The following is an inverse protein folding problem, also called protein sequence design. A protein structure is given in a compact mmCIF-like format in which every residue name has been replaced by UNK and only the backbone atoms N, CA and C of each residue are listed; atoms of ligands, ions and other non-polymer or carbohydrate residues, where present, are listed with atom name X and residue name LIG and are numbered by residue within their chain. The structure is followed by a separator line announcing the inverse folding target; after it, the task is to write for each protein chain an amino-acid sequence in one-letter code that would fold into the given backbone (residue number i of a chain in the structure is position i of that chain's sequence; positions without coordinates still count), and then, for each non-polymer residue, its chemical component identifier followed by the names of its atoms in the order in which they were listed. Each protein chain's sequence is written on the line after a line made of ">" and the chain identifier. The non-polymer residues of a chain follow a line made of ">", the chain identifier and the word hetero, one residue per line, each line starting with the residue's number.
data_IF_969968930377
#
_entry.id   IF_969968930377
#
_cell.length_a   1.000
_cell.length_b   1.000
_cell.length_c   1.000
_cell.angle_alpha   90.00
_cell.angle_beta   90.00
_cell.angle_gamma   90.00
#
_symmetry.space_group_name_H-M   'P 1'
#
loop_
_entity.id
_entity.type
_entity.pdbx_description
1 polymer ?
#
# COMPACT_ATOMS: atom_id res chain seq x y z
N UNK A 1 53.97 -35.23 2.56
CA UNK A 1 54.32 -33.74 3.04
C UNK A 1 53.52 -32.96 2.33
N UNK A 2 52.65 -32.31 3.38
CA UNK A 2 51.30 -31.82 3.41
C UNK A 2 50.93 -30.04 2.11
N UNK A 3 50.16 -30.78 1.34
CA UNK A 3 49.46 -29.55 0.52
C UNK A 3 48.37 -28.58 1.63
N UNK A 4 48.62 -28.04 2.13
CA UNK A 4 47.95 -26.59 2.79
C UNK A 4 46.86 -26.23 1.71
N UNK A 5 45.55 -26.19 1.76
CA UNK A 5 44.51 -25.21 0.71
C UNK A 5 44.13 -23.72 1.43
N UNK A 6 44.47 -23.09 1.25
CA UNK A 6 44.36 -21.47 1.64
C UNK A 6 43.26 -21.20 0.79
N UNK A 7 42.05 -21.20 1.49
CA UNK A 7 41.17 -20.60 1.32
C UNK A 7 41.04 -19.11 1.60
N UNK A 8 41.42 -17.86 0.60
CA UNK A 8 40.90 -16.56 0.69
C UNK A 8 39.49 -16.20 0.92
N UNK A 9 39.03 -16.11 2.40
CA UNK A 9 37.65 -15.41 2.29
C UNK A 9 37.63 -13.92 2.35
N UNK A 10 37.22 -13.66 1.53
CA UNK A 10 36.67 -12.37 0.74
C UNK A 10 35.60 -11.55 2.23
N UNK A 11 36.25 -10.73 3.42
CA UNK A 11 35.48 -10.50 4.25
C UNK A 11 34.51 -9.44 3.92
N UNK A 12 33.44 -9.72 3.39
CA UNK A 12 32.27 -8.69 2.44
C UNK A 12 32.17 -8.19 4.24
N UNK A 13 32.75 -6.58 4.43
CA UNK A 13 32.45 -5.72 5.81
C UNK A 13 31.06 -5.31 5.11
N UNK A 14 30.23 -5.97 5.29
CA UNK A 14 28.40 -4.90 5.41
C UNK A 14 28.78 -4.04 6.25
N UNK A 15 28.60 -3.12 5.91
CA UNK A 15 28.43 -1.71 6.50
C UNK A 15 26.71 -2.10 6.43
N UNK A 16 26.51 -2.21 8.47
CA UNK A 16 25.40 -1.95 8.66
C UNK A 16 24.74 -0.38 8.43
N UNK A 17 24.44 -0.08 8.20
CA UNK A 17 23.91 0.83 7.53
C UNK A 17 22.97 1.00 9.03
N UNK A 18 22.85 1.95 9.80
CA UNK A 18 22.16 2.05 10.86
C UNK A 18 20.95 2.76 10.60
N UNK A 19 19.91 1.84 9.90
CA UNK A 19 18.99 2.65 10.07
C UNK A 19 18.25 2.57 11.19
N UNK A 20 17.90 3.91 11.63
CA UNK A 20 17.22 4.69 12.85
C UNK A 20 15.79 3.45 13.32
N UNK A 21 16.24 3.23 14.97
CA UNK A 21 15.01 2.68 15.11
C UNK A 21 13.35 2.79 14.90
N UNK A 22 12.54 1.90 14.44
CA UNK A 22 11.44 2.30 13.74
C UNK A 22 10.93 0.85 14.41
N UNK A 23 9.12 1.05 14.38
CA UNK A 23 8.22 0.73 14.43
C UNK A 23 7.05 0.79 13.32
N UNK A 24 6.88 -0.78 13.11
CA UNK A 24 5.81 -1.13 12.37
C UNK A 24 4.51 -1.19 12.73
N UNK A 25 3.70 -0.81 12.71
CA UNK A 25 2.05 -0.61 13.23
C UNK A 25 1.05 -0.70 12.50
N UNK A 26 -0.33 -1.71 12.36
CA UNK A 26 -0.83 -1.30 11.04
C UNK A 26 -1.94 -0.64 11.95
N UNK A 27 -2.84 -0.09 10.75
CA UNK A 27 -3.94 0.65 11.91
C UNK A 27 -4.74 1.16 10.23
N UNK A 28 -6.66 1.37 11.27
CA UNK A 28 -7.39 1.69 10.37
C UNK A 28 -7.63 3.07 10.01
N UNK A 29 -7.63 3.28 8.29
CA UNK A 29 -7.90 3.98 7.75
C UNK A 29 -9.30 4.62 6.90
N UNK A 30 -9.99 5.83 7.18
CA UNK A 30 -11.15 6.25 6.59
C UNK A 30 -11.30 5.31 5.15
N UNK A 31 -12.61 5.49 4.58
CA UNK A 31 -12.73 5.55 3.16
C UNK A 31 -12.66 6.67 2.23
N UNK A 32 -11.89 6.39 1.22
CA UNK A 32 -11.65 8.30 0.64
C UNK A 32 -13.35 8.74 0.32
N UNK A 33 -14.34 7.82 0.06
CA UNK A 33 -15.57 8.51 -0.09
C UNK A 33 -16.47 7.83 0.70
N UNK A 34 -16.88 8.77 1.74
CA UNK A 34 -17.48 8.60 2.97
C UNK A 34 -19.43 8.50 2.41
N UNK A 35 -19.48 8.96 1.48
CA UNK A 35 -21.14 8.28 1.20
C UNK A 35 -20.98 7.15 0.93
N UNK A 36 -20.21 6.23 -0.23
CA UNK A 36 -19.78 4.83 -0.51
C UNK A 36 -19.74 4.24 0.63
N UNK A 37 -18.99 4.56 1.90
CA UNK A 37 -18.83 3.81 2.73
C UNK A 37 -19.95 3.18 3.57
N UNK A 38 -21.20 4.02 3.48
CA UNK A 38 -22.51 4.03 4.51
C UNK A 38 -23.55 3.43 3.60
N UNK A 39 -23.62 2.97 2.81
CA UNK A 39 -24.26 2.48 2.12
C UNK A 39 -24.18 0.73 2.28
N UNK A 40 -24.27 -0.15 3.06
CA UNK A 40 -24.01 -1.11 3.54
C UNK A 40 -24.41 -2.79 2.78
N UNK A 41 -25.49 -2.75 2.32
CA UNK A 41 -26.60 -3.38 1.80
C UNK A 41 -26.29 -3.55 0.12
N UNK A 42 -25.55 -3.97 -0.44
CA UNK A 42 -25.66 -3.45 -2.01
C UNK A 42 -25.44 -4.65 -2.43
N UNK A 43 -25.68 -4.66 -4.14
CA UNK A 43 -25.59 -5.45 -5.05
C UNK A 43 -24.78 -4.79 -6.24
N UNK A 44 -24.06 -5.73 -6.95
CA UNK A 44 -23.02 -5.41 -8.34
C UNK A 44 -23.93 -5.78 -9.86
N UNK A 45 -24.10 -4.86 -10.32
CA UNK A 45 -24.90 -4.78 -11.66
C UNK A 45 -23.75 -5.38 -12.70
N UNK A 46 -23.67 -5.77 -13.79
CA UNK A 46 -22.76 -6.06 -15.15
C UNK A 46 -22.57 -4.52 -15.13
N UNK A 47 -21.17 -4.25 -15.48
CA UNK A 47 -20.38 -3.22 -16.06
C UNK A 47 -20.75 -3.29 -17.75
N UNK A 48 -20.92 -2.26 -18.18
CA UNK A 48 -21.03 -1.89 -19.89
C UNK A 48 -19.72 -1.99 -20.27
N UNK A 49 -19.40 -2.44 -21.74
CA UNK A 49 -18.30 -2.69 -21.76
C UNK A 49 -17.94 -4.02 -21.98
N UNK A 50 -16.20 -4.44 -22.82
CA UNK A 50 -15.39 -5.06 -23.03
C UNK A 50 -15.01 -5.87 -21.46
N UNK A 51 -15.85 -6.88 -21.72
CA UNK A 51 -15.18 -8.15 -20.05
C UNK A 51 -16.12 -7.44 -18.53
N UNK A 52 -17.12 -6.37 -19.02
CA UNK A 52 -17.63 -6.10 -18.01
C UNK A 52 -18.70 -6.80 -17.26
N UNK A 53 -19.19 -8.07 -17.43
CA UNK A 53 -20.10 -8.92 -16.54
C UNK A 53 -18.68 -9.84 -15.90
N UNK A 54 -17.65 -9.98 -16.26
CA UNK A 54 -16.60 -11.31 -15.51
C UNK A 54 -16.14 -10.05 -14.25
N UNK A 55 -15.94 -8.43 -15.00
CA UNK A 55 -15.03 -8.13 -14.33
C UNK A 55 -16.28 -7.33 -12.95
N UNK A 56 -17.46 -7.60 -13.06
CA UNK A 56 -18.73 -6.94 -12.15
C UNK A 56 -18.42 -8.38 -10.61
N UNK A 57 -18.10 -9.57 -11.57
CA UNK A 57 -17.72 -10.63 -10.32
C UNK A 57 -16.91 -10.19 -9.64
N UNK A 58 -15.45 -9.38 -10.14
CA UNK A 58 -14.42 -9.53 -9.75
C UNK A 58 -14.48 -8.03 -8.53
N UNK A 59 -15.44 -7.44 -8.86
CA UNK A 59 -15.85 -6.40 -8.10
C UNK A 59 -16.62 -7.12 -6.80
N UNK A 60 -17.84 -7.95 -7.43
CA UNK A 60 -18.49 -8.72 -5.98
C UNK A 60 -17.79 -8.92 -5.18
N UNK A 61 -16.56 -9.75 -5.79
CA UNK A 61 -15.30 -10.98 -4.56
C UNK A 61 -14.93 -9.63 -4.18
N UNK A 62 -14.75 -8.45 -4.78
CA UNK A 62 -13.54 -7.32 -3.82
C UNK A 62 -14.43 -6.78 -2.89
N UNK A 63 -15.54 -6.73 -2.83
CA UNK A 63 -16.73 -6.04 -1.87
C UNK A 63 -17.06 -7.41 -0.76
N UNK A 64 -17.48 -8.04 -1.23
CA UNK A 64 -17.39 -9.77 0.19
C UNK A 64 -16.18 -9.92 0.42
N UNK A 65 -14.95 -9.49 0.29
CA UNK A 65 -13.67 -9.53 0.76
C UNK A 65 -13.44 -8.27 1.83
N UNK A 66 -14.10 -7.57 2.01
CA UNK A 66 -13.85 -6.62 3.09
C UNK A 66 -14.39 -6.59 4.14
N UNK A 67 -13.60 -7.23 4.99
CA UNK A 67 -13.34 -7.15 6.61
C UNK A 67 -12.73 -6.22 7.10
N UNK A 68 -13.50 -5.76 8.50
CA UNK A 68 -13.10 -4.98 9.12
C UNK A 68 -13.37 -5.62 10.57
N UNK A 69 -12.07 -5.92 11.30
CA UNK A 69 -11.96 -7.08 12.11
C UNK A 69 -12.56 -8.46 11.89
N UNK A 70 -13.57 -8.92 12.63
CA UNK A 70 -14.33 -10.66 12.81
C UNK A 70 -15.50 -10.04 11.78
N UNK A 71 -15.93 -8.83 11.03
CA UNK A 71 -17.11 -8.55 10.23
C UNK A 71 -16.67 -8.06 8.99
N UNK A 72 -18.01 -8.84 7.86
CA UNK A 72 -17.78 -8.61 7.28
C UNK A 72 -18.00 -6.72 6.83
N UNK A 73 -17.78 -6.16 6.05
CA UNK A 73 -17.94 -4.56 6.13
C UNK A 73 -19.61 -4.27 5.13
N UNK A 74 -19.65 -5.09 3.77
CA UNK A 74 -20.69 -4.96 3.25
C UNK A 74 -21.71 -6.14 3.33
N UNK A 75 -23.05 -6.24 3.28
CA UNK A 75 -23.81 -7.30 3.09
C UNK A 75 -24.21 -7.24 1.27
N UNK A 76 -23.98 -8.50 0.79
CA UNK A 76 -23.61 -8.22 -0.79
C UNK A 76 -25.57 -9.08 -1.15
N UNK A 77 -26.40 -8.63 -1.76
CA UNK A 77 -27.47 -9.10 -2.24
C UNK A 77 -27.05 -10.86 -3.17
N UNK A 78 -27.89 -11.20 -2.92
CA UNK A 78 -27.60 -12.63 -4.34
C UNK A 78 -27.41 -12.74 -5.46
N UNK A 79 -26.31 -12.96 -6.18
CA UNK A 79 -26.12 -12.48 -7.45
C UNK A 79 -27.32 -13.34 -8.20
N UNK A 80 -27.27 -15.06 -7.76
CA UNK A 80 -27.86 -15.77 -8.72
C UNK A 80 -30.06 -15.06 -8.89
N UNK A 81 -30.50 -14.68 -7.38
CA UNK A 81 -31.66 -14.08 -7.45
C UNK A 81 -31.42 -12.64 -8.13
N UNK A 82 -30.35 -11.87 -8.33
CA UNK A 82 -30.24 -10.74 -9.43
C UNK A 82 -30.19 -10.93 -10.77
N UNK A 83 -29.18 -11.92 -11.11
CA UNK A 83 -29.45 -12.37 -12.83
C UNK A 83 -30.93 -12.74 -12.85
N UNK A 84 -31.58 -13.96 -12.62
CA UNK A 84 -32.65 -14.06 -12.70
C UNK A 84 -34.01 -12.74 -12.96
N UNK A 85 -33.82 -12.13 -12.33
CA UNK A 85 -34.58 -10.77 -12.57
C UNK A 85 -34.03 -9.63 -13.45
N UNK A 86 -32.75 -9.10 -13.71
CA UNK A 86 -32.39 -8.90 -15.17
C UNK A 86 -33.09 -9.36 -16.46
N UNK A 87 -32.64 -11.38 -15.95
CA UNK A 87 -32.92 -11.97 -17.38
C UNK A 87 -34.84 -11.62 -17.73
N UNK A 88 -35.41 -11.66 -16.51
CA UNK A 88 -36.85 -11.93 -16.75
C UNK A 88 -37.88 -10.61 -16.92
N UNK A 89 -36.91 -9.47 -16.92
CA UNK A 89 -36.75 -7.77 -17.11
C UNK A 89 -36.49 -7.88 -18.60
N UNK A 90 -35.72 -8.78 -19.16
CA UNK A 90 -35.11 -8.69 -20.03
C UNK A 90 -34.14 -7.15 -20.92
N UNK A 91 -33.47 -6.30 -19.95
CA UNK A 91 -32.82 -5.44 -19.80
C UNK A 91 -31.70 -6.02 -20.13
N UNK A 92 -30.46 -5.16 -21.08
CA UNK A 92 -29.24 -5.24 -21.67
C UNK A 92 -28.67 -4.13 -20.73
N UNK A 93 -27.42 -3.98 -21.18
CA UNK A 93 -25.90 -4.22 -19.85
C UNK A 93 -26.41 -2.97 -19.96
N UNK A 94 -25.78 -1.94 -21.06
CA UNK A 94 -26.32 -0.51 -21.32
C UNK A 94 -27.31 0.17 -20.23
N UNK A 95 -28.40 -0.63 -20.30
CA UNK A 95 -29.65 0.15 -19.66
C UNK A 95 -29.41 -0.16 -17.93
N UNK A 96 -28.00 -1.17 -17.74
CA UNK A 96 -28.29 -1.37 -16.11
C UNK A 96 -27.51 -0.30 -15.96
N UNK A 97 -26.86 0.56 -16.57
CA UNK A 97 -25.91 1.75 -16.04
C UNK A 97 -26.59 2.61 -16.05
N UNK A 98 -27.95 2.73 -16.40
CA UNK A 98 -28.99 4.11 -15.92
C UNK A 98 -29.53 4.30 -14.55
N UNK A 99 -29.21 5.34 -13.75
CA UNK A 99 -29.31 4.86 -12.74
C UNK A 99 -30.70 5.15 -12.33
N UNK A 100 -32.15 4.88 -13.06
CA UNK A 100 -33.42 5.16 -12.56
C UNK A 100 -33.49 3.57 -12.56
N UNK A 101 -32.93 3.27 -13.59
CA UNK A 101 -33.08 1.32 -13.69
C UNK A 101 -32.58 0.95 -12.87
N UNK A 102 -30.79 0.85 -12.57
CA UNK A 102 -30.28 0.53 -11.12
C UNK A 102 -31.06 0.43 -9.94
N UNK A 103 -31.59 1.48 -9.73
CA UNK A 103 -32.13 1.91 -8.47
C UNK A 103 -33.46 0.68 -8.50
N UNK A 104 -34.31 1.01 -9.70
CA UNK A 104 -35.47 0.10 -9.55
C UNK A 104 -34.73 -1.31 -9.86
N UNK A 105 -34.02 -1.55 -10.03
CA UNK A 105 -33.65 -3.00 -9.81
C UNK A 105 -33.17 -3.36 -8.19
N UNK A 106 -32.43 -2.11 -7.85
CA UNK A 106 -32.47 -2.55 -6.48
C UNK A 106 -33.27 -2.41 -5.41
N UNK A 107 -34.52 -2.11 -5.54
CA UNK A 107 -35.61 -1.90 -4.70
C UNK A 107 -36.21 -3.27 -5.15
N UNK A 108 -36.20 -4.15 -6.23
CA UNK A 108 -36.67 -5.41 -6.30
C UNK A 108 -35.77 -6.44 -5.40
N UNK A 109 -34.45 -6.23 -5.36
CA UNK A 109 -33.65 -7.33 -4.83
C UNK A 109 -33.43 -6.77 -3.26
N UNK A 110 -33.81 -5.68 -2.97
CA UNK A 110 -33.71 -5.22 -1.26
C UNK A 110 -32.65 -4.89 -0.92
N UNK A 111 -31.54 -4.15 -2.35
CA UNK A 111 -30.51 -2.77 -2.01
C UNK A 111 -30.39 -2.05 -1.43
N UNK A 112 -29.91 -1.31 -1.04
CA UNK A 112 -29.49 0.32 -0.22
C UNK A 112 -28.59 0.91 -1.55
N UNK A 113 -27.77 0.21 -1.79
CA UNK A 113 -26.75 0.79 -3.08
C UNK A 113 -26.48 -0.18 -4.27
N UNK A 114 -26.38 -0.07 -5.26
CA UNK A 114 -25.80 -0.30 -6.26
C UNK A 114 -24.79 -0.04 -7.37
N UNK A 115 -24.13 -1.07 -7.00
CA UNK A 115 -22.18 -1.02 -8.28
C UNK A 115 -22.93 -1.17 -9.33
N UNK A 116 -22.61 -0.25 -10.23
CA UNK A 116 -22.37 -0.71 -11.78
C UNK A 116 -21.69 0.08 -12.64
N UNK A 117 -21.45 0.38 -13.82
CA UNK A 117 -20.49 1.15 -14.45
C UNK A 117 -19.89 0.98 -16.06
N UNK A 118 -18.47 2.01 -16.08
CA UNK A 118 -18.49 1.27 -17.62
C UNK A 118 -16.88 1.32 -17.73
N UNK A 119 -16.83 -0.28 -18.90
CA UNK A 119 -15.03 -0.58 -19.11
C UNK A 119 -14.55 0.79 -20.07
N UNK A 120 -13.88 1.87 -19.15
CA UNK A 120 -13.36 2.65 -20.25
C UNK A 120 -12.34 2.39 -21.32
N UNK A 121 -11.17 1.55 -20.97
CA UNK A 121 -10.05 1.05 -21.58
C UNK A 121 -9.94 -0.70 -21.21
N UNK A 122 -9.46 -1.37 -22.12
CA UNK A 122 -9.46 -2.84 -21.58
C UNK A 122 -8.20 -3.36 -23.00
N UNK A 123 -7.15 -2.69 -23.37
CA UNK A 123 -6.07 -2.91 -24.08
C UNK A 123 -4.44 -3.32 -23.91
N UNK A 124 -4.00 -3.74 -25.03
CA UNK A 124 -2.71 -4.41 -24.46
C UNK A 124 -2.12 -3.81 -25.82
N UNK A 125 -0.33 -3.09 -25.81
CA UNK A 125 0.04 -3.06 -27.36
C UNK A 125 1.26 -3.21 -26.67
N UNK A 126 2.31 -3.22 -28.61
CA UNK A 126 3.21 -3.41 -27.89
C UNK A 126 4.00 -2.68 -28.65
N UNK A 127 4.91 -2.39 -28.21
CA UNK A 127 6.12 -1.06 -28.65
C UNK A 127 7.18 -1.37 -28.90
N UNK A 128 8.20 -1.75 -30.50
CA UNK A 128 9.61 -1.70 -30.48
C UNK A 128 10.48 -0.65 -30.51
N UNK A 129 11.72 -1.24 -29.79
CA UNK A 129 12.61 0.30 -29.09
C UNK A 129 14.11 -0.49 -29.44
N UNK A 130 15.34 0.38 -29.00
CA UNK A 130 16.17 -0.15 -29.29
C UNK A 130 17.40 0.45 -27.98
N UNK A 131 18.20 -0.87 -27.32
CA UNK A 131 18.97 -0.09 -26.20
C UNK A 131 20.00 0.09 -26.85
N UNK A 132 21.50 0.43 -26.21
CA UNK A 132 22.70 0.47 -26.41
C UNK A 132 23.20 -0.78 -25.44
N UNK A 133 23.90 -1.76 -26.11
CA UNK A 133 24.92 -2.33 -25.47
C UNK A 133 26.05 -2.38 -25.76
N UNK A 134 27.41 -3.08 -24.64
CA UNK A 134 28.69 -2.65 -24.99
C UNK A 134 29.17 -3.84 -25.26
N UNK A 135 30.02 -4.45 -25.83
CA UNK A 135 31.02 -5.62 -25.70
C UNK A 135 32.19 -5.42 -25.99
N UNK A 136 33.11 -6.62 -25.30
CA UNK A 136 34.80 -6.47 -26.02
C UNK A 136 35.10 -6.78 -27.06
N UNK A 137 35.51 -5.90 -27.96
CA UNK A 137 35.83 -6.22 -29.45
C UNK A 137 37.52 -6.66 -29.71
N UNK A 138 37.73 -6.38 -29.01
CA UNK A 138 39.20 -7.08 -28.76
C UNK A 138 39.95 -6.92 -27.60
N UNK A 139 40.81 -8.16 -26.99
CA UNK A 139 41.09 -8.16 -25.85
C UNK A 139 42.55 -8.66 -26.07
N UNK A 140 43.28 -8.17 -24.89
CA UNK A 140 44.54 -7.84 -24.80
C UNK A 140 45.52 -9.10 -23.28
N UNK A 141 46.13 -9.81 -23.41
CA UNK A 141 46.93 -10.68 -22.12
C UNK A 141 47.32 -9.67 -21.43
N UNK A 142 47.16 -9.62 -19.83
CA UNK A 142 48.16 -8.80 -19.01
C UNK A 142 48.74 -10.01 -18.36
N UNK A 143 49.52 -9.51 -17.08
CA UNK A 143 50.07 -10.61 -16.62
C UNK A 143 49.88 -9.93 -15.07
N UNK A 144 49.48 -10.68 -14.36
CA UNK A 144 49.32 -10.45 -12.60
C UNK A 144 50.36 -10.19 -12.26
N UNK A 145 50.52 -9.73 -11.01
CA UNK A 145 51.77 -9.26 -9.81
C UNK A 145 52.12 -10.88 -9.30
N UNK A 146 51.78 -11.81 -9.71
CA UNK A 146 52.68 -13.38 -9.62
C UNK A 146 52.81 -13.73 -10.95
N UNK A 147 52.92 -13.06 -11.94
CA UNK A 147 52.96 -14.30 -13.26
C UNK A 147 51.81 -14.75 -13.83
N UNK A 148 50.55 -14.44 -13.52
CA UNK A 148 50.07 -15.21 -14.19
C UNK A 148 49.19 -14.40 -15.45
N UNK A 149 48.72 -14.98 -16.56
CA UNK A 149 48.25 -14.35 -17.35
C UNK A 149 47.22 -14.38 -17.71
N UNK A 150 46.03 -12.94 -17.63
CA UNK A 150 44.96 -12.83 -18.02
C UNK A 150 44.07 -12.04 -18.60
N UNK A 151 43.11 -12.08 -19.46
CA UNK A 151 42.59 -11.66 -20.46
C UNK A 151 42.10 -9.73 -20.11
N UNK A 152 42.33 -9.17 -20.60
CA UNK A 152 41.66 -7.66 -20.22
C UNK A 152 41.05 -7.18 -21.95
N UNK A 153 39.90 -6.52 -21.95
CA UNK A 153 39.67 -5.65 -22.96
C UNK A 153 40.21 -4.75 -23.21
N UNK A 154 40.74 -4.52 -24.68
CA UNK A 154 41.55 -3.55 -24.87
C UNK A 154 40.36 -2.67 -25.25
N UNK A 155 38.91 -2.62 -26.36
CA UNK A 155 38.73 -2.45 -26.95
C UNK A 155 36.93 -3.18 -26.67
N UNK A 156 35.81 -1.76 -26.51
CA UNK A 156 35.17 -1.89 -26.34
C UNK A 156 34.11 -1.48 -27.84
N UNK A 157 33.11 -2.15 -27.89
CA UNK A 157 32.02 -1.88 -29.05
C UNK A 157 30.67 -1.35 -28.87
N UNK A 158 29.90 -0.48 -29.07
CA UNK A 158 28.57 -0.05 -28.93
C UNK A 158 27.48 -0.84 -29.80
N UNK A 159 26.51 -1.85 -29.87
CA UNK A 159 25.90 -2.55 -31.07
C UNK A 159 23.98 -2.18 -29.83
N UNK A 160 23.47 -1.84 -30.79
CA UNK A 160 22.03 -1.79 -30.38
C UNK A 160 21.02 -3.45 -30.59
N UNK A 161 20.30 -3.27 -29.11
CA UNK A 161 19.64 -4.58 -29.17
C UNK A 161 18.44 -4.36 -28.95
N UNK A 162 17.91 -4.91 -29.87
CA UNK A 162 16.30 -4.63 -30.42
C UNK A 162 15.18 -5.21 -29.35
N UNK A 163 14.36 -4.41 -28.72
CA UNK A 163 13.78 -4.47 -27.23
C UNK A 163 11.97 -4.21 -27.45
N UNK A 164 11.32 -5.38 -26.94
CA UNK A 164 9.90 -4.97 -27.18
C UNK A 164 9.52 -4.66 -26.20
N UNK A 165 8.57 -3.61 -25.45
CA UNK A 165 7.90 -2.93 -24.64
C UNK A 165 6.26 -2.96 -24.56
N UNK A 166 6.00 -3.86 -24.21
CA UNK A 166 4.39 -4.05 -24.20
C UNK A 166 3.89 -3.43 -22.80
N UNK A 167 2.54 -2.30 -23.24
CA UNK A 167 2.19 -1.95 -22.34
C UNK A 167 0.24 -2.68 -21.90
N UNK A 168 0.43 -2.71 -20.70
CA UNK A 168 -1.39 -3.06 -20.75
C UNK A 168 -2.16 -1.99 -20.13
N UNK A 169 -3.34 -1.73 -20.54
CA UNK A 169 -3.78 -0.45 -19.64
C UNK A 169 -5.68 -1.33 -19.35
N UNK A 170 -5.80 -0.97 -18.40
CA UNK A 170 -7.23 -1.12 -18.17
C UNK A 170 -7.96 -0.35 -17.00
N UNK A 171 -8.48 0.23 -17.54
CA UNK A 171 -9.61 1.80 -17.14
C UNK A 171 -11.06 1.22 -16.77
N UNK A 172 -12.07 1.58 -15.88
CA UNK A 172 -13.02 1.90 -15.59
C UNK A 172 -13.75 2.78 -14.92
N UNK A 173 -14.92 3.01 -15.45
CA UNK A 173 -15.69 4.06 -14.01
C UNK A 173 -16.64 3.68 -13.15
N UNK A 174 -16.49 3.16 -11.90
CA UNK A 174 -17.89 2.44 -11.51
C UNK A 174 -18.68 3.56 -10.87
N UNK A 175 -19.99 3.69 -10.75
CA UNK A 175 -20.96 4.32 -9.95
C UNK A 175 -21.52 3.13 -8.74
N UNK A 176 -21.47 4.11 -8.22
CA UNK A 176 -22.66 3.69 -6.94
C UNK A 176 -23.95 4.27 -6.85
N UNK A 177 -25.30 3.50 -7.27
CA UNK A 177 -26.63 4.35 -6.84
C UNK A 177 -27.34 4.27 -5.43
N UNK A 178 -27.40 5.33 -5.06
CA UNK A 178 -28.35 4.97 -3.83
C UNK A 178 -29.70 4.43 -4.55
N UNK A 179 -30.64 3.46 -4.11
CA UNK A 179 -31.85 3.29 -4.62
C UNK A 179 -33.16 3.56 -4.14
N UNK A 180 -32.72 4.37 -2.86
CA UNK A 180 -33.83 5.38 -2.07
C UNK A 180 -33.96 6.39 -3.32
N UNK A 181 -33.29 7.39 -3.66
CA UNK A 181 -32.97 8.57 -4.54
C UNK A 181 -32.80 8.97 -5.87
N UNK A 182 -32.33 7.17 -6.19
CA UNK A 182 -31.97 7.61 -7.80
C UNK A 182 -30.56 8.07 -7.67
N UNK A 183 -29.95 8.92 -6.73
CA UNK A 183 -28.88 9.71 -7.19
C UNK A 183 -27.71 8.87 -7.49
N UNK A 184 -26.45 9.25 -8.22
CA UNK A 184 -25.39 8.71 -7.70
C UNK A 184 -24.56 9.15 -7.29
N UNK A 185 -23.93 8.29 -5.90
CA UNK A 185 -23.43 8.89 -4.45
C UNK A 185 -21.86 8.72 -4.91
N UNK A 186 -21.56 7.87 -5.80
CA UNK A 186 -19.91 7.39 -5.84
C UNK A 186 -19.82 7.52 -7.36
N UNK A 187 -18.49 8.18 -7.98
CA UNK A 187 -18.55 7.69 -9.17
C UNK A 187 -17.04 8.04 -9.53
N UNK A 188 -16.00 7.84 -9.95
CA UNK A 188 -14.88 8.17 -10.33
C UNK A 188 -14.40 7.06 -11.51
N UNK A 189 -12.95 7.96 -12.20
CA UNK A 189 -12.30 7.14 -13.19
C UNK A 189 -11.58 6.44 -12.64
N UNK A 190 -10.98 5.28 -12.59
CA UNK A 190 -9.57 4.40 -12.01
C UNK A 190 -9.56 3.91 -13.60
N UNK A 191 -8.15 3.93 -13.32
CA UNK A 191 -7.03 3.45 -14.90
C UNK A 191 -5.59 2.95 -14.09
N UNK A 192 -4.99 1.79 -14.82
CA UNK A 192 -3.79 1.71 -14.22
C UNK A 192 -3.06 1.05 -15.65
N UNK A 193 -2.12 0.93 -15.91
CA UNK A 193 -1.30 1.03 -17.06
C UNK A 193 0.01 0.12 -15.99
N UNK A 194 0.52 -1.37 -17.19
CA UNK A 194 1.37 -2.36 -16.13
C UNK A 194 1.86 -2.19 -17.65
N UNK A 195 3.36 -1.89 -17.04
CA UNK A 195 4.57 -1.79 -18.42
C UNK A 195 5.51 -2.65 -18.05
N UNK A 196 5.66 -3.90 -19.08
CA UNK A 196 7.15 -4.99 -19.04
C UNK A 196 8.07 -4.13 -20.82
N UNK A 197 9.31 -4.57 -20.37
CA UNK A 197 9.77 -4.71 -21.59
C UNK A 197 10.87 -5.87 -21.54
N UNK A 198 11.26 -6.50 -22.32
CA UNK A 198 12.35 -7.88 -23.10
C UNK A 198 13.42 -7.37 -24.08
N UNK A 199 14.21 -7.49 -24.24
CA UNK A 199 15.11 -7.28 -25.37
C UNK A 199 15.82 -8.51 -25.75
N UNK A 200 16.09 -8.58 -27.12
CA UNK A 200 16.56 -10.11 -27.78
C UNK A 200 17.77 -10.74 -27.03
N UNK A 201 18.57 -10.34 -26.12
CA UNK A 201 19.73 -10.66 -25.48
C UNK A 201 19.20 -10.85 -23.71
N UNK A 202 17.79 -10.94 -23.72
CA UNK A 202 17.27 -11.75 -22.61
C UNK A 202 16.74 -12.98 -22.74
N UNK A 203 16.77 -13.71 -21.43
CA UNK A 203 16.17 -15.09 -21.51
C UNK A 203 14.88 -14.99 -20.96
N UNK A 204 14.49 -14.07 -20.29
CA UNK A 204 13.13 -14.32 -19.59
C UNK A 204 12.23 -13.88 -20.85
N UNK A 205 11.23 -14.43 -20.71
CA UNK A 205 9.96 -14.17 -21.68
C UNK A 205 9.26 -12.57 -21.37
N UNK A 206 8.75 -12.12 -22.33
CA UNK A 206 7.40 -10.81 -21.63
C UNK A 206 6.63 -11.77 -21.58
N UNK A 207 5.89 -11.11 -20.31
CA UNK A 207 4.35 -11.74 -19.36
C UNK A 207 3.60 -11.54 -20.86
N UNK A 208 2.85 -12.56 -20.56
CA UNK A 208 1.07 -12.95 -21.06
C UNK A 208 0.54 -11.16 -21.46
N UNK A 209 -0.55 -10.88 -22.64
CA UNK A 209 -1.16 -10.10 -22.19
C UNK A 209 -2.46 -10.15 -21.43
N UNK A 210 -3.03 -11.54 -21.03
CA UNK A 210 -3.56 -11.46 -19.99
C UNK A 210 -3.04 -11.12 -18.62
N UNK A 211 -1.72 -11.60 -18.44
CA UNK A 211 -1.29 -11.66 -17.28
C UNK A 211 -1.07 -9.86 -16.95
N UNK A 212 -0.81 -9.27 -17.45
CA UNK A 212 -0.61 -7.75 -17.79
C UNK A 212 -1.65 -6.92 -17.66
N UNK A 213 -2.96 -7.37 -18.32
CA UNK A 213 -4.46 -7.33 -17.99
C UNK A 213 -4.64 -7.63 -16.43
N UNK A 214 -4.73 -8.64 -16.47
CA UNK A 214 -5.33 -8.83 -14.90
C UNK A 214 -4.39 -8.06 -13.67
N UNK A 215 -2.98 -7.90 -13.88
CA UNK A 215 -2.10 -7.04 -13.09
C UNK A 215 -2.82 -5.56 -13.32
N UNK A 216 -3.29 -4.64 -13.95
CA UNK A 216 -3.33 -3.98 -14.30
C UNK A 216 -4.99 -3.85 -13.38
N UNK A 217 -5.90 -4.57 -13.81
CA UNK A 217 -7.11 -4.82 -12.70
C UNK A 217 -7.00 -4.58 -11.66
N UNK A 218 -6.44 -5.28 -10.81
CA UNK A 218 -5.48 -5.67 -9.79
C UNK A 218 -5.46 -4.79 -9.07
N UNK A 219 -4.65 -3.66 -9.70
CA UNK A 219 -4.15 -1.93 -9.01
C UNK A 219 -5.44 -1.21 -8.75
N UNK A 220 -6.18 -1.14 -10.08
CA UNK A 220 -7.71 -0.85 -10.26
C UNK A 220 -9.11 -0.80 -9.03
N UNK A 221 -8.91 -2.56 -8.79
CA UNK A 221 -9.72 -2.81 -7.63
C UNK A 221 -9.26 -2.02 -6.26
N UNK A 222 -7.83 -2.37 -6.63
CA UNK A 222 -7.37 -2.07 -4.89
C UNK A 222 -7.80 -0.51 -4.69
N UNK A 223 -7.40 0.29 -6.06
CA UNK A 223 -8.29 1.88 -5.67
C UNK A 223 -9.57 2.20 -5.25
N UNK A 224 -10.36 1.21 -5.88
CA UNK A 224 -11.74 0.93 -5.80
C UNK A 224 -11.80 0.27 -4.57
N UNK A 225 -10.98 -0.32 -3.37
CA UNK A 225 -11.63 -0.87 -2.38
C UNK A 225 -11.22 0.38 -1.87
N UNK A 226 -10.58 0.77 -1.50
CA UNK A 226 -9.57 2.12 -0.69
C UNK A 226 -10.70 3.57 -0.64
N UNK A 227 -11.42 3.52 -1.78
CA UNK A 227 -12.33 4.48 -2.05
C UNK A 227 -13.73 4.00 -1.35
N UNK A 228 -14.31 2.88 -1.37
CA UNK A 228 -15.75 2.90 -0.67
C UNK A 228 -15.37 1.94 0.43
N UNK A 229 -14.67 1.55 1.01
CA UNK A 229 -14.32 1.09 2.58
C UNK A 229 -13.46 1.47 3.30
N UNK A 230 -12.99 1.32 4.55
CA UNK A 230 -11.99 1.94 5.20
C UNK A 230 -10.79 0.67 5.44
N UNK A 231 -9.94 0.76 5.37
CA UNK A 231 -8.63 -0.17 4.94
C UNK A 231 -7.43 -0.26 6.38
N UNK A 232 -6.38 -1.03 6.47
CA UNK A 232 -5.74 -0.96 7.18
C UNK A 232 -4.70 -1.02 6.63
N UNK A 233 -3.87 0.19 6.70
CA UNK A 233 -2.53 0.52 5.87
C UNK A 233 -1.52 0.14 7.31
N UNK A 234 0.12 -0.58 6.92
CA UNK A 234 1.16 -0.32 7.78
C UNK A 234 2.04 0.79 7.70
N UNK A 235 2.32 1.25 8.86
CA UNK A 235 3.12 2.18 8.77
C UNK A 235 4.34 2.36 9.46
N UNK A 236 5.12 2.57 9.17
CA UNK A 236 6.82 2.47 9.84
C UNK A 236 6.87 3.85 10.67
N UNK A 237 7.12 3.60 11.93
CA UNK A 237 7.44 4.95 12.64
C UNK A 237 8.75 4.94 13.55
N UNK A 238 9.62 6.43 13.34
CA UNK A 238 11.14 5.72 13.64
C UNK A 238 10.73 6.41 15.01
N UNK A 239 11.27 5.54 15.71
CA UNK A 239 12.26 6.25 17.50
C UNK A 239 12.87 7.02 17.64
N UNK A 240 12.69 8.06 18.70
CA UNK A 240 14.18 8.41 19.09
C UNK A 240 14.89 7.83 20.09
N UNK A 241 15.91 7.68 19.93
CA UNK A 241 17.21 6.92 20.42
C UNK A 241 18.28 7.62 21.29
N UNK A 242 18.26 8.94 21.04
CA UNK A 242 18.82 10.33 21.76
C UNK A 242 19.12 10.37 23.79
N UNK A 243 19.71 10.11 23.81
CA UNK A 243 20.03 10.30 25.48
C UNK A 243 20.11 11.80 26.08
N UNK A 244 20.25 12.82 25.16
CA UNK A 244 20.35 13.85 25.57
C UNK A 244 19.29 14.79 26.86
N UNK A 245 19.96 14.69 27.37
CA UNK A 245 19.29 15.84 28.52
C UNK A 245 18.68 14.84 29.86
N UNK A 246 19.16 13.55 29.91
CA UNK A 246 18.86 12.32 30.42
C UNK A 246 20.05 12.34 31.55
N UNK A 247 19.62 12.73 32.78
CA UNK A 247 20.76 12.75 34.07
C UNK A 247 21.19 11.25 34.25
N UNK A 248 19.60 10.81 34.87
CA UNK A 248 19.71 8.94 35.29
C UNK A 248 20.52 8.22 34.60
N UNK A 249 21.07 7.52 35.32
CA UNK A 249 21.85 6.22 34.17
C UNK A 249 20.48 5.23 34.06
N UNK A 250 19.48 4.99 35.30
CA UNK A 250 18.41 4.35 34.69
C UNK A 250 17.50 4.26 34.43
N UNK A 251 17.39 5.91 33.76
CA UNK A 251 16.55 6.41 32.33
C UNK A 251 16.84 5.92 31.43
N UNK A 252 18.09 6.09 31.46
CA UNK A 252 18.95 5.96 29.92
C UNK A 252 18.96 4.99 29.54
N UNK A 253 19.29 3.87 30.85
CA UNK A 253 19.15 2.02 30.45
C UNK A 253 17.60 1.55 30.03
N UNK A 254 16.45 2.29 30.52
CA UNK A 254 15.13 2.16 30.81
C UNK A 254 14.69 2.31 28.83
N UNK A 255 15.51 3.46 28.20
CA UNK A 255 15.16 4.21 27.46
C UNK A 255 15.42 3.22 25.84
N UNK A 256 16.63 2.97 26.46
CA UNK A 256 17.31 1.81 25.11
C UNK A 256 16.94 0.50 25.36
N UNK A 257 16.54 -0.16 26.49
CA UNK A 257 15.50 -1.31 26.48
C UNK A 257 14.24 -0.97 25.92
N UNK A 258 13.55 -0.29 26.31
CA UNK A 258 12.14 -0.15 25.33
C UNK A 258 12.46 -0.11 23.68
N UNK A 259 13.50 0.28 23.29
CA UNK A 259 13.83 0.55 21.52
C UNK A 259 13.96 -0.82 21.28
N UNK A 260 15.12 -1.22 22.04
CA UNK A 260 15.18 -2.66 21.81
C UNK A 260 14.10 -3.83 21.62
N UNK A 261 13.23 -3.78 22.83
CA UNK A 261 11.99 -4.50 22.35
C UNK A 261 11.18 -4.18 21.59
N UNK A 262 10.71 -2.86 21.28
CA UNK A 262 10.29 -2.32 19.94
C UNK A 262 10.97 -2.74 18.90
N UNK A 263 12.03 -2.51 18.25
CA UNK A 263 12.73 -3.53 17.56
C UNK A 263 12.19 -4.67 17.32
N UNK A 264 11.82 -5.60 18.16
CA UNK A 264 11.88 -7.17 18.08
C UNK A 264 10.08 -6.86 17.93
N UNK A 265 9.48 -6.02 17.90
CA UNK A 265 7.77 -5.93 18.15
C UNK A 265 7.27 -6.30 19.24
N UNK A 266 7.52 -5.76 20.54
CA UNK A 266 7.22 -5.50 22.06
C UNK A 266 7.01 -4.43 22.09
N UNK A 267 6.78 -3.60 21.76
CA UNK A 267 5.91 -2.29 21.83
C UNK A 267 5.60 -2.67 22.91
N UNK A 268 4.35 -3.04 23.76
CA UNK A 268 3.94 -3.22 24.92
C UNK A 268 4.80 -2.87 25.86
N UNK A 269 5.89 -3.94 25.45
CA UNK A 269 6.89 -3.80 26.79
C UNK A 269 7.74 -2.31 26.78
N UNK A 270 7.62 -1.63 25.49
CA UNK A 270 8.71 -0.43 25.30
C UNK A 270 7.90 0.65 25.70
N UNK A 271 6.59 0.48 25.74
CA UNK A 271 5.78 1.58 26.59
C UNK A 271 6.14 1.50 27.81
N UNK A 272 5.94 0.47 28.50
CA UNK A 272 5.65 0.12 29.72
C UNK A 272 7.52 0.71 30.38
N UNK A 273 8.45 0.66 29.85
CA UNK A 273 9.91 1.29 30.11
C UNK A 273 9.92 2.37 29.86
N UNK A 274 9.80 3.04 28.87
CA UNK A 274 9.99 4.27 28.66
C UNK A 274 8.71 5.09 29.69
N UNK A 275 7.52 4.24 30.23
CA UNK A 275 6.49 5.36 31.37
C UNK A 275 7.42 4.88 32.62
N UNK A 276 8.52 3.80 32.70
CA UNK A 276 9.17 3.79 34.14
C UNK A 276 10.47 5.25 33.98
N UNK A 277 11.01 5.37 32.99
CA UNK A 277 12.04 5.89 32.51
C UNK A 277 11.59 7.46 32.82
N UNK A 278 10.58 8.04 32.07
CA UNK A 278 9.52 9.08 32.15
C UNK A 278 9.52 9.88 33.46
N UNK A 279 9.58 8.54 34.21
CA UNK A 279 9.00 9.11 35.83
C UNK A 279 10.91 9.84 36.63
N UNK A 280 11.72 9.29 35.95
CA UNK A 280 13.08 9.45 36.36
C UNK A 280 13.96 10.60 35.52
N UNK A 281 13.18 10.46 34.20
CA UNK A 281 13.64 11.96 33.03
C UNK A 281 12.13 12.43 32.58
N UNK A 282 11.15 13.88 33.40
CA UNK A 282 10.18 13.76 32.73
C UNK A 282 9.92 14.70 31.66
N UNK A 283 10.64 15.09 31.58
CA UNK A 283 11.16 16.56 30.06
C UNK A 283 12.13 16.08 29.05
N UNK A 284 12.58 14.11 29.27
CA UNK A 284 13.33 14.00 28.44
C UNK A 284 13.01 14.02 26.89
N UNK A 285 13.07 14.28 25.95
CA UNK A 285 12.61 14.52 24.48
C UNK A 285 12.55 13.43 23.83
N UNK A 286 13.13 12.17 24.07
CA UNK A 286 13.23 11.29 23.15
C UNK A 286 12.24 10.14 24.49
N UNK A 287 12.02 10.58 25.32
CA UNK A 287 10.92 9.86 26.31
C UNK A 287 9.63 9.62 25.69
N UNK A 288 9.26 11.38 26.02
CA UNK A 288 7.83 11.84 25.54
C UNK A 288 7.51 11.47 24.29
N UNK A 289 8.43 11.68 22.92
CA UNK A 289 8.43 11.42 21.87
C UNK A 289 7.81 9.66 21.37
N UNK A 290 8.49 8.93 22.56
CA UNK A 290 8.33 7.48 22.07
C UNK A 290 7.08 7.08 22.94
N UNK A 291 6.51 7.92 24.40
CA UNK A 291 5.68 7.29 24.67
C UNK A 291 4.38 8.38 23.99
N UNK A 292 4.46 9.35 22.92
CA UNK A 292 3.77 9.70 22.17
C UNK A 292 3.57 8.50 21.08
N UNK A 293 4.62 8.00 20.47
CA UNK A 293 3.93 6.75 19.53
C UNK A 293 3.23 5.80 20.30
N UNK A 294 3.79 5.12 21.82
CA UNK A 294 2.73 4.65 22.38
C UNK A 294 1.41 4.84 22.41
N UNK A 295 0.82 6.09 23.11
CA UNK A 295 -0.75 6.50 23.05
C UNK A 295 -1.04 6.55 21.88
N UNK A 296 -0.32 6.91 20.55
CA UNK A 296 -0.77 7.12 18.86
C UNK A 296 -1.53 5.72 18.65
N UNK A 297 -0.35 4.74 19.14
CA UNK A 297 -0.71 2.61 18.87
C UNK A 297 -1.97 2.57 19.29
N UNK A 298 -1.82 2.96 20.35
CA UNK A 298 -3.30 2.71 21.31
C UNK A 298 -4.65 3.28 20.89
N UNK A 299 -4.33 4.23 20.10
CA UNK A 299 -5.57 5.05 19.33
C UNK A 299 -5.88 6.33 20.35
N UNK A 300 -5.44 6.84 21.36
CA UNK A 300 -5.36 7.62 22.39
C UNK A 300 -4.60 8.88 21.92
N UNK A 301 -5.17 9.30 20.75
CA UNK A 301 -4.56 10.32 20.19
C UNK A 301 -4.35 11.98 20.44
N UNK A 302 -5.34 12.10 21.49
CA UNK A 302 -5.73 13.32 21.89
C UNK A 302 -4.49 13.11 22.98
N UNK A 303 -3.86 12.04 23.93
CA UNK A 303 -2.66 12.04 24.74
C UNK A 303 -1.60 11.92 23.84
N UNK A 304 -1.66 11.56 22.65
CA UNK A 304 -0.40 11.47 22.04
C UNK A 304 0.08 12.72 21.36
N UNK A 305 -0.98 13.68 20.79
CA UNK A 305 -0.83 14.94 20.68
C UNK A 305 -0.55 15.71 21.64
N UNK A 306 -0.90 15.70 23.04
CA UNK A 306 -0.14 16.37 23.77
C UNK A 306 0.72 15.96 24.39
N UNK A 307 1.55 14.83 24.40
CA UNK A 307 3.14 14.17 24.45
C UNK A 307 3.72 14.91 23.78
N UNK A 308 3.87 14.74 22.07
CA UNK A 308 4.35 15.63 21.02
C UNK A 308 4.49 16.89 21.04
N UNK A 309 3.65 17.62 21.78
CA UNK A 309 3.57 19.06 21.98
C UNK A 309 4.71 19.16 23.14
N UNK A 310 4.71 18.18 24.02
CA UNK A 310 5.57 18.70 24.93
C UNK A 310 7.16 18.28 24.44
N UNK A 311 7.14 17.31 23.73
CA UNK A 311 8.17 17.06 23.50
C UNK A 311 8.61 18.03 22.57
N UNK A 312 7.98 18.63 21.35
CA UNK A 312 7.99 20.30 20.95
C UNK A 312 8.61 20.97 21.33
N UNK A 313 8.48 21.34 22.53
CA UNK A 313 8.49 22.49 23.91
C UNK A 313 10.10 22.57 24.41
N UNK A 314 10.25 21.22 24.04
CA UNK A 314 12.08 20.41 24.38
C UNK A 314 13.01 21.41 23.27
N UNK A 315 12.72 21.53 22.45
CA UNK A 315 13.23 21.19 21.21
C UNK A 315 14.18 22.99 21.09
N UNK A 316 15.45 23.35 20.62
CA UNK A 316 15.98 24.21 20.59
C UNK A 316 16.05 24.76 18.87
N UNK A 317 15.39 23.87 18.37
CA UNK A 317 15.40 24.16 16.84
C UNK A 317 14.62 23.02 16.15
N UNK A 318 13.68 23.50 15.05
CA UNK A 318 12.62 22.38 14.56
C UNK A 318 13.29 20.79 14.16
N UNK A 319 13.00 19.27 14.43
CA UNK A 319 12.79 17.84 14.41
C UNK A 319 12.34 17.54 13.25
N UNK A 320 12.43 16.82 12.43
CA UNK A 320 11.53 16.56 11.28
C UNK A 320 10.65 15.15 11.88
N UNK A 321 11.16 14.59 13.13
CA UNK A 321 10.12 13.58 13.70
C UNK A 321 9.06 14.02 14.65
N UNK A 322 9.40 15.12 15.06
CA UNK A 322 8.77 15.61 15.61
C UNK A 322 7.19 16.47 14.75
N UNK A 323 8.15 16.97 14.00
CA UNK A 323 7.05 17.33 12.93
C UNK A 323 6.19 16.73 12.15
N UNK A 324 6.39 15.78 11.56
CA UNK A 324 6.21 14.16 11.28
C UNK A 324 4.93 13.86 12.00
N UNK A 325 5.58 13.59 13.34
CA UNK A 325 4.37 13.33 14.19
C UNK A 325 3.07 13.91 14.98
N UNK A 326 3.27 15.22 14.87
CA UNK A 326 2.35 16.08 14.87
C UNK A 326 1.56 16.00 14.07
N UNK A 327 1.91 16.03 12.68
CA UNK A 327 1.10 16.01 11.34
C UNK A 327 0.42 14.87 11.44
N UNK A 328 1.10 13.70 11.74
CA UNK A 328 0.31 12.32 11.80
C UNK A 328 -0.83 12.16 12.73
N UNK A 329 -0.59 12.87 14.05
CA UNK A 329 -1.55 12.61 14.88
C UNK A 329 -2.95 13.73 14.66
N UNK A 330 -2.70 14.81 14.11
CA UNK A 330 -3.36 15.56 13.77
C UNK A 330 -4.40 14.93 12.63
N UNK A 331 -3.98 14.31 11.88
CA UNK A 331 -4.69 13.89 10.44
C UNK A 331 -5.06 12.22 11.55
N UNK A 332 -4.96 11.79 12.27
CA UNK A 332 -5.46 10.24 12.69
C UNK A 332 -6.85 11.03 13.80
N UNK A 333 -6.78 12.07 14.60
CA UNK A 333 -7.69 12.45 15.24
C UNK A 333 -9.06 12.74 13.73
N UNK A 334 -8.51 13.54 13.02
CA UNK A 334 -9.49 13.68 11.83
C UNK A 334 -10.30 12.47 11.47
N UNK A 335 -9.63 11.18 11.38
CA UNK A 335 -9.95 10.31 9.97
C UNK A 335 -10.77 9.88 11.61
N UNK A 336 -9.88 9.67 12.73
CA UNK A 336 -11.31 8.90 13.85
C UNK A 336 -12.29 9.23 13.97
N UNK A 337 -12.88 10.72 13.14
CA UNK A 337 -14.02 10.59 13.68
C UNK A 337 -14.80 10.31 12.48
N UNK A 338 -14.35 10.20 11.11
CA UNK A 338 -14.61 9.62 9.62
C UNK A 338 -14.92 8.31 10.16
N UNK A 339 -13.90 7.62 10.54
CA UNK A 339 -14.27 6.03 10.87
C UNK A 339 -15.04 5.63 11.91
N UNK A 340 -15.30 6.48 13.20
CA UNK A 340 -16.24 5.99 14.05
C UNK A 340 -18.18 6.03 13.20
N UNK A 341 -18.21 7.24 12.17
CA UNK A 341 -19.33 7.66 11.23
C UNK A 341 -19.33 6.24 10.35
N UNK A 342 -17.94 5.65 9.68
CA UNK A 342 -18.48 4.95 8.83
C UNK A 342 -18.48 3.19 9.35
N UNK A 343 -17.92 2.72 10.91
CA UNK A 343 -17.89 1.71 11.32
C UNK A 343 -19.36 1.79 11.74
N UNK A 344 -20.14 2.81 12.87
CA UNK A 344 -20.93 2.57 13.45
C UNK A 344 -22.74 2.66 13.31
N UNK A 345 -22.81 2.87 11.95
CA UNK A 345 -24.45 2.74 11.10
C UNK A 345 -24.65 1.31 10.87
#
# INVERSE_FOLDING_TARGET
>A
MRTVRLFLLSFVVLAASCAPPAVKTTMLVPARHHEASRLREVAVLPFDGKGGQEFAAEIEGTIAGINIGDKQYFNLVDRVRLEKLISEMKLSQSALVDSNTAARVGRLVGAKGIYTGIITASDVSDSAYREERTRCAQTVTKHDKKGRAYEECAKYEKYAVHCTKRTAVFAFTPRLVEVETGMVVYSSNIGKSVERSVCSDSQKPLPGERELIEQAKQYGKEIFRTDIAPYYVTVEIELMDSDDGIISDTAKAKLAQGIDFAKNSRLDRACELWGEARILAPDALSVLYNLGICSEVTGEFEQALELYRKADRMLMKPDDKVNAALARVQKRIQEQKKLKEQILN
#
